data_IF_462919947726
#
_entry.id   IF_462919947726
#
_cell.length_a   1.000
_cell.length_b   1.000
_cell.length_c   1.000
_cell.angle_alpha   90.00
_cell.angle_beta   90.00
_cell.angle_gamma   90.00
#
_symmetry.space_group_name_H-M   'P 1'
#
loop_
_entity.id
_entity.type
_entity.pdbx_description
1 polymer ?
#
# COMPACT_ATOMS: atom_id res chain seq x y z
N UNK A 1 -4.45 14.17 26.01
CA UNK A 1 -4.13 13.16 25.44
C UNK A 1 -5.68 12.55 25.01
N UNK A 2 -6.88 13.07 25.03
CA UNK A 2 -8.14 12.54 24.75
C UNK A 2 -8.54 13.22 23.69
N UNK A 3 -8.42 13.08 22.28
CA UNK A 3 -8.92 13.46 21.26
C UNK A 3 -8.69 12.59 20.11
N UNK A 4 -7.94 11.40 20.40
CA UNK A 4 -7.42 10.38 19.16
C UNK A 4 -8.39 9.33 19.37
N UNK A 5 -9.38 9.04 20.30
CA UNK A 5 -10.82 7.97 20.51
C UNK A 5 -11.98 8.56 18.90
N UNK A 6 -12.04 9.88 19.03
CA UNK A 6 -12.98 10.33 18.03
C UNK A 6 -12.86 10.33 16.69
N UNK A 7 -11.70 10.39 16.37
CA UNK A 7 -11.30 10.08 14.87
C UNK A 7 -11.27 8.73 14.30
N UNK A 8 -11.51 7.65 15.25
CA UNK A 8 -11.73 6.52 14.38
C UNK A 8 -13.43 5.72 14.08
N UNK A 9 -13.74 6.22 15.11
CA UNK A 9 -15.67 6.78 15.07
C UNK A 9 -16.29 7.63 14.01
N UNK A 10 -15.54 8.60 13.64
CA UNK A 10 -16.17 9.02 12.70
C UNK A 10 -16.06 8.41 11.16
N UNK A 11 -15.12 7.86 10.80
CA UNK A 11 -14.98 6.67 9.50
C UNK A 11 -15.88 5.31 10.04
N UNK A 12 -16.72 5.17 10.64
CA UNK A 12 -17.53 4.11 11.02
C UNK A 12 -18.93 4.57 10.58
N UNK A 13 -19.68 5.38 10.91
CA UNK A 13 -20.94 6.33 10.82
C UNK A 13 -21.27 6.97 9.56
N UNK A 14 -20.36 7.40 8.81
CA UNK A 14 -20.78 7.98 7.52
C UNK A 14 -21.37 7.08 6.45
N UNK A 15 -22.80 5.85 6.62
CA UNK A 15 -23.61 5.65 5.58
C UNK A 15 -24.57 7.10 5.03
N UNK A 16 -24.11 7.57 4.12
CA UNK A 16 -24.92 8.77 3.51
C UNK A 16 -25.61 7.49 2.55
N UNK A 17 -26.88 7.53 2.76
CA UNK A 17 -28.01 6.67 1.56
C UNK A 17 -28.57 8.11 0.92
N UNK A 18 -27.04 7.74 -0.74
CA UNK A 18 -27.86 8.34 -1.90
C UNK A 18 -28.91 7.89 -2.59
N UNK A 19 -30.17 8.23 -2.49
CA UNK A 19 -31.34 7.95 -3.63
C UNK A 19 -30.75 8.59 -4.92
N UNK A 20 -30.02 7.95 -6.00
CA UNK A 20 -30.08 8.42 -6.85
C UNK A 20 -31.43 9.32 -7.99
N UNK A 21 -31.43 10.44 -7.91
CA UNK A 21 -32.60 11.42 -8.65
C UNK A 21 -32.15 11.15 -9.93
N UNK A 22 -32.60 10.66 -11.18
CA UNK A 22 -32.67 11.06 -12.29
C UNK A 22 -32.45 12.35 -12.60
N UNK A 23 -31.99 13.45 -13.10
CA UNK A 23 -32.04 14.70 -13.40
C UNK A 23 -30.94 15.37 -14.46
N UNK A 24 -30.77 15.54 -15.44
CA UNK A 24 -29.83 16.03 -16.63
C UNK A 24 -29.07 17.05 -16.26
N UNK A 25 -27.83 16.92 -15.11
CA UNK A 25 -27.01 18.03 -15.28
C UNK A 25 -25.89 17.83 -16.46
N UNK A 26 -26.03 18.69 -17.37
CA UNK A 26 -24.74 19.12 -18.01
C UNK A 26 -23.61 18.59 -17.68
N UNK A 27 -22.48 17.83 -18.17
CA UNK A 27 -21.64 17.14 -17.75
C UNK A 27 -20.23 18.20 -17.56
N UNK A 28 -20.15 18.85 -16.61
CA UNK A 28 -19.01 19.58 -16.63
C UNK A 28 -17.84 19.03 -17.05
N UNK A 29 -16.65 19.45 -17.62
CA UNK A 29 -15.63 18.80 -18.24
C UNK A 29 -15.15 18.52 -17.26
N UNK A 30 -14.55 16.92 -16.97
CA UNK A 30 -13.95 15.97 -15.67
C UNK A 30 -12.21 16.88 -15.46
N UNK A 31 -12.86 17.21 -14.18
CA UNK A 31 -10.99 17.82 -13.81
C UNK A 31 -9.99 17.35 -14.70
N UNK A 32 -8.91 18.20 -14.99
CA UNK A 32 -7.48 17.36 -15.54
C UNK A 32 -7.08 17.16 -14.56
N UNK A 33 -6.51 15.62 -14.09
CA UNK A 33 -5.38 15.31 -12.87
C UNK A 33 -4.15 14.89 -13.66
N UNK A 34 -2.96 15.12 -13.48
CA UNK A 34 -1.66 15.00 -13.29
C UNK A 34 -1.55 13.83 -12.55
N UNK A 35 -1.13 12.31 -12.72
CA UNK A 35 -0.95 11.42 -11.86
C UNK A 35 0.62 11.03 -12.39
N UNK A 36 1.35 11.71 -10.90
CA UNK A 36 2.44 11.70 -11.13
C UNK A 36 3.06 10.33 -10.08
N UNK A 37 4.01 9.34 -10.71
CA UNK A 37 4.32 7.85 -10.48
C UNK A 37 5.80 8.12 -10.69
N UNK A 38 6.83 7.31 -10.07
CA UNK A 38 8.50 6.86 -10.50
C UNK A 38 8.23 6.11 -11.80
N UNK A 39 7.40 4.98 -11.90
CA UNK A 39 7.32 4.20 -12.48
C UNK A 39 5.84 3.61 -12.81
N UNK A 40 5.43 3.54 -14.33
CA UNK A 40 4.10 2.92 -14.28
C UNK A 40 4.21 2.42 -16.24
N UNK A 41 3.65 1.30 -16.40
CA UNK A 41 2.99 0.19 -15.38
C UNK A 41 3.83 -0.43 -14.44
N UNK A 42 3.93 -0.64 -13.43
CA UNK A 42 4.68 -1.89 -12.62
C UNK A 42 3.99 -3.16 -12.19
N UNK A 43 5.31 -4.48 -12.60
CA UNK A 43 4.09 -5.25 -12.02
C UNK A 43 4.04 -5.69 -11.01
N UNK A 44 4.58 -5.11 -9.94
CA UNK A 44 4.56 -5.28 -8.29
C UNK A 44 3.80 -4.23 -7.80
N UNK A 45 2.80 -3.24 -8.78
CA UNK A 45 1.83 -2.28 -8.11
C UNK A 45 0.50 -2.41 -8.76
N UNK A 46 0.21 -3.59 -9.04
CA UNK A 46 -1.12 -3.76 -9.58
C UNK A 46 -2.29 -3.08 -9.33
N UNK A 47 -2.16 -2.89 -7.46
CA UNK A 47 -2.66 -1.87 -7.16
C UNK A 47 -3.29 -0.53 -7.23
N UNK A 48 -2.42 0.46 -8.01
CA UNK A 48 -1.46 1.72 -8.34
C UNK A 48 -2.69 1.65 -10.02
N UNK A 49 -2.20 0.08 -10.46
CA UNK A 49 -2.67 0.12 -11.98
C UNK A 49 -4.05 0.25 -12.21
N UNK A 50 -4.87 -0.72 -11.11
CA UNK A 50 -6.20 -0.50 -11.18
C UNK A 50 -7.02 0.17 -10.27
N UNK A 51 -6.35 0.96 -9.87
CA UNK A 51 -6.39 2.70 -9.40
C UNK A 51 -6.83 3.75 -10.52
N UNK A 52 -5.45 3.83 -11.29
CA UNK A 52 -5.44 4.29 -12.49
C UNK A 52 -6.30 3.93 -13.15
N UNK A 53 -6.71 3.07 -13.61
CA UNK A 53 -8.04 2.19 -14.88
C UNK A 53 -9.13 2.45 -14.28
N UNK A 54 -9.68 2.43 -13.23
CA UNK A 54 -10.97 2.66 -12.53
C UNK A 54 -10.99 4.05 -12.19
N UNK A 55 -10.34 4.89 -12.32
CA UNK A 55 -10.56 6.10 -12.10
C UNK A 55 -10.86 7.05 -13.31
N UNK A 56 -9.92 6.63 -14.37
CA UNK A 56 -10.30 6.63 -16.21
C UNK A 56 -11.75 6.11 -16.35
N UNK A 57 -11.84 4.98 -16.21
CA UNK A 57 -13.48 4.12 -16.49
C UNK A 57 -14.87 4.89 -15.66
N UNK A 58 -14.36 5.75 -14.43
CA UNK A 58 -15.13 6.18 -13.75
C UNK A 58 -15.31 7.91 -14.38
N UNK A 59 -14.52 8.64 -15.37
CA UNK A 59 -14.64 9.17 -16.15
C UNK A 59 -13.40 10.64 -16.12
N UNK A 60 -12.54 10.03 -14.70
CA UNK A 60 -11.29 11.53 -14.57
C UNK A 60 -10.72 11.68 -15.54
N UNK A 61 -10.21 12.85 -16.33
CA UNK A 61 -9.62 12.81 -17.52
C UNK A 61 -8.36 13.11 -16.07
N UNK A 62 -7.95 11.73 -16.34
CA UNK A 62 -6.25 11.28 -15.30
C UNK A 62 -5.10 11.37 -16.66
N UNK A 63 -3.99 11.87 -16.69
CA UNK A 63 -3.03 11.51 -17.46
C UNK A 63 -1.41 11.39 -16.36
N UNK A 64 -1.27 10.10 -16.56
CA UNK A 64 -0.08 10.06 -15.88
C UNK A 64 1.42 10.23 -16.51
N UNK A 65 2.03 10.61 -15.63
CA UNK A 65 3.63 10.87 -15.76
C UNK A 65 4.32 10.40 -14.85
N UNK A 66 5.64 9.67 -15.18
CA UNK A 66 6.45 9.58 -14.37
C UNK A 66 7.76 9.84 -14.61
N UNK A 67 8.95 9.78 -13.54
CA UNK A 67 9.86 10.33 -13.26
C UNK A 67 10.84 9.86 -13.72
N UNK A 68 10.63 8.40 -13.93
CA UNK A 68 11.68 7.43 -14.56
C UNK A 68 10.91 6.94 -16.06
N UNK A 69 12.22 6.47 -16.46
CA UNK A 69 11.38 5.89 -18.08
C UNK A 69 10.94 4.17 -17.59
N UNK A 70 10.38 3.79 -19.09
CA UNK A 70 10.07 2.07 -18.30
C UNK A 70 10.75 1.20 -17.30
N UNK A 71 10.35 0.72 -16.56
CA UNK A 71 10.38 -0.50 -15.50
C UNK A 71 10.25 -1.66 -16.86
N UNK A 72 10.97 -2.20 -16.99
CA UNK A 72 10.48 -3.26 -17.88
C UNK A 72 10.27 -4.94 -18.20
N UNK A 73 10.46 -5.73 -18.04
CA UNK A 73 9.96 -6.52 -18.37
C UNK A 73 8.51 -7.60 -17.64
N UNK A 74 8.09 -8.43 -18.21
CA UNK A 74 6.93 -8.96 -17.57
C UNK A 74 5.27 -7.73 -17.08
N UNK A 75 5.05 -7.17 -18.77
CA UNK A 75 3.57 -6.43 -18.39
C UNK A 75 2.51 -7.43 -18.72
N UNK A 76 1.76 -7.40 -18.05
CA UNK A 76 0.13 -8.01 -19.15
C UNK A 76 0.07 -7.35 -20.43
N UNK A 77 -1.19 -7.51 -20.63
CA UNK A 77 -1.34 -7.06 -22.28
C UNK A 77 -1.95 -5.21 -22.18
N UNK A 78 -2.93 -5.77 -20.87
CA UNK A 78 -3.86 -4.62 -20.33
C UNK A 78 -2.48 -3.55 -19.88
N UNK A 79 -1.26 -3.83 -18.91
CA UNK A 79 -0.65 -3.35 -18.67
C UNK A 79 -0.02 -2.28 -19.94
N UNK A 80 0.40 -3.39 -20.69
CA UNK A 80 1.27 -2.62 -22.37
C UNK A 80 0.57 -1.51 -23.09
N UNK A 81 -0.32 -2.17 -22.97
CA UNK A 81 -1.95 -1.53 -23.41
C UNK A 81 -1.43 0.26 -23.05
N UNK A 82 -1.70 0.45 -21.84
CA UNK A 82 -1.64 1.38 -21.04
C UNK A 82 -0.40 2.32 -20.75
N UNK A 83 0.61 1.73 -21.09
CA UNK A 83 2.29 1.87 -21.39
C UNK A 83 1.91 3.05 -22.08
N UNK A 84 1.53 2.88 -23.59
CA UNK A 84 1.94 4.11 -24.63
C UNK A 84 1.19 5.47 -24.11
N UNK A 85 0.50 5.55 -23.27
CA UNK A 85 -0.56 6.87 -22.77
C UNK A 85 0.70 7.59 -21.88
N UNK A 86 1.72 6.98 -21.33
CA UNK A 86 2.85 7.64 -20.19
C UNK A 86 3.40 8.46 -20.47
N UNK A 87 3.23 9.74 -19.87
CA UNK A 87 4.43 10.40 -19.99
C UNK A 87 5.45 10.65 -19.39
N UNK A 88 6.54 9.77 -19.71
CA UNK A 88 8.10 9.55 -19.17
C UNK A 88 9.13 10.93 -19.22
N UNK A 89 9.67 11.08 -18.65
CA UNK A 89 10.66 11.89 -17.73
C UNK A 89 12.17 11.29 -18.20
N UNK A 90 12.35 10.33 -17.46
CA UNK A 90 13.98 9.40 -17.68
C UNK A 90 14.94 10.79 -17.73
N UNK A 91 16.25 9.45 -17.76
CA UNK A 91 17.36 10.67 -17.89
C UNK A 91 17.62 11.49 -19.01
N UNK A 92 16.94 10.86 -20.46
CA UNK A 92 17.01 11.96 -21.72
C UNK A 92 16.52 12.94 -21.63
N UNK A 93 15.79 13.70 -20.42
CA UNK A 93 15.30 14.88 -20.00
C UNK A 93 16.17 15.71 -19.31
N UNK A 94 17.73 15.12 -19.35
CA UNK A 94 18.36 16.24 -19.06
C UNK A 94 18.87 17.40 -19.31
N UNK A 95 19.28 17.01 -20.55
CA UNK A 95 19.14 18.89 -21.52
C UNK A 95 18.03 19.68 -21.36
N UNK A 96 16.55 18.86 -21.36
CA UNK A 96 15.41 20.19 -20.93
C UNK A 96 15.45 20.38 -19.78
N UNK A 97 15.68 19.91 -18.46
CA UNK A 97 15.88 20.11 -16.91
C UNK A 97 16.29 21.57 -17.05
N UNK A 98 17.76 22.04 -17.39
CA UNK A 98 18.04 23.03 -17.60
C UNK A 98 17.50 24.20 -18.32
N UNK A 99 16.62 24.09 -19.65
CA UNK A 99 15.91 24.61 -19.81
C UNK A 99 14.83 25.68 -19.31
N UNK A 100 14.15 24.20 -18.15
CA UNK A 100 13.26 24.49 -17.60
C UNK A 100 13.13 25.46 -16.31
N UNK A 101 14.84 24.71 -15.43
CA UNK A 101 15.05 25.62 -14.73
C UNK A 101 15.06 27.53 -14.59
N UNK A 102 15.76 27.26 -15.92
CA UNK A 102 15.97 28.85 -16.59
C UNK A 102 14.68 30.02 -16.69
N UNK A 103 13.76 28.62 -16.94
CA UNK A 103 12.33 29.32 -17.55
C UNK A 103 11.51 29.89 -16.30
N UNK A 104 11.84 28.58 -15.21
CA UNK A 104 10.88 28.97 -13.93
C UNK A 104 11.98 30.03 -13.09
N UNK A 105 12.91 30.42 -13.01
CA UNK A 105 13.98 31.12 -12.42
C UNK A 105 13.90 32.57 -12.64
N UNK A 106 13.12 32.91 -14.44
CA UNK A 106 13.22 34.13 -14.51
C UNK A 106 11.46 34.51 -14.21
N UNK A 107 10.58 33.45 -14.10
CA UNK A 107 9.19 33.88 -13.82
C UNK A 107 8.94 34.13 -12.70
N UNK A 108 9.44 33.16 -11.43
CA UNK A 108 9.08 32.94 -10.19
C UNK A 108 10.68 32.77 -9.10
N UNK A 109 11.67 33.58 -9.46
CA UNK A 109 12.30 33.21 -9.26
C UNK A 109 12.60 32.85 -7.27
N UNK A 110 11.77 33.51 -6.71
CA UNK A 110 11.16 33.25 -5.04
C UNK A 110 11.09 31.91 -4.80
N UNK A 111 10.22 31.15 -5.50
CA UNK A 111 9.57 29.73 -5.13
C UNK A 111 11.00 29.34 -5.86
N UNK A 112 11.69 29.46 -6.80
CA UNK A 112 12.79 28.62 -7.45
C UNK A 112 14.36 28.51 -6.19
N UNK A 113 14.16 29.53 -5.09
CA UNK A 113 15.05 30.41 -4.21
C UNK A 113 14.66 29.31 -3.07
N UNK A 114 13.31 29.29 -2.42
CA UNK A 114 12.64 28.47 -1.45
C UNK A 114 12.80 26.77 -2.11
N UNK A 115 12.49 26.27 -3.35
CA UNK A 115 13.07 24.86 -3.46
C UNK A 115 14.60 24.68 -3.40
N UNK A 116 15.36 25.30 -3.74
CA UNK A 116 16.83 25.10 -3.81
C UNK A 116 17.23 25.15 -2.06
N UNK A 117 16.63 25.76 -1.26
CA UNK A 117 16.53 26.25 0.25
C UNK A 117 16.16 25.04 0.85
N UNK A 118 14.90 24.45 0.18
CA UNK A 118 14.31 22.75 0.73
C UNK A 118 15.53 22.16 0.91
N UNK A 119 16.79 21.76 0.09
CA UNK A 119 17.08 21.00 -0.09
C UNK A 119 18.38 20.64 1.16
N UNK A 120 18.57 21.48 1.98
CA UNK A 120 18.98 21.67 3.50
C UNK A 120 18.08 20.94 4.28
N UNK A 121 16.85 20.87 3.65
CA UNK A 121 16.21 19.01 5.14
C UNK A 121 16.12 18.47 4.28
N UNK A 122 16.95 17.68 2.92
CA UNK A 122 16.86 16.46 2.88
C UNK A 122 18.30 15.61 4.09
N UNK A 123 17.45 14.25 4.08
CA UNK A 123 18.14 13.34 5.34
C UNK A 123 19.04 12.61 4.79
N UNK A 124 20.13 12.94 5.12
CA UNK A 124 21.39 12.33 4.01
C UNK A 124 21.78 10.73 5.35
N UNK A 125 21.01 10.67 5.96
CA UNK A 125 21.06 9.13 6.94
C UNK A 125 20.32 7.92 5.84
N UNK A 126 19.11 8.77 5.00
CA UNK A 126 18.56 7.66 4.39
C UNK A 126 19.13 8.20 2.63
N UNK A 127 20.33 7.98 1.96
CA UNK A 127 20.73 8.44 0.83
C UNK A 127 20.27 8.45 -0.48
N UNK A 128 19.74 7.21 -0.41
CA UNK A 128 18.38 6.54 -1.56
C UNK A 128 17.30 7.34 -1.43
N UNK A 129 16.44 7.93 -0.14
CA UNK A 129 15.46 8.36 -0.35
C UNK A 129 16.05 10.04 -0.90
N UNK A 130 17.00 10.41 -0.06
CA UNK A 130 17.78 11.65 -0.31
C UNK A 130 17.84 12.10 -2.08
N UNK A 131 18.45 11.04 -2.18
CA UNK A 131 19.08 11.41 -4.12
C UNK A 131 17.61 10.91 -4.44
N UNK A 132 16.69 10.33 -4.41
CA UNK A 132 15.13 10.20 -4.94
C UNK A 132 14.52 11.20 -5.10
N UNK A 133 14.61 12.48 -3.69
CA UNK A 133 13.79 13.65 -3.56
C UNK A 133 14.81 14.74 -4.19
N UNK A 134 15.96 14.70 -4.36
CA UNK A 134 16.81 15.38 -5.05
C UNK A 134 16.57 15.09 -7.09
N UNK A 135 16.67 14.59 -7.45
CA UNK A 135 16.12 13.91 -8.40
C UNK A 135 14.76 14.59 -8.93
N UNK A 136 13.67 14.34 -7.68
CA UNK A 136 12.19 14.92 -7.73
C UNK A 136 12.00 16.30 -8.23
N UNK A 137 12.99 16.91 -7.58
CA UNK A 137 12.85 18.51 -7.65
C UNK A 137 13.02 18.88 -8.63
N UNK A 138 14.39 18.38 -9.57
CA UNK A 138 14.51 18.48 -11.00
C UNK A 138 13.75 18.61 -11.81
N UNK A 139 13.08 17.05 -11.51
CA UNK A 139 11.86 16.58 -12.35
C UNK A 139 11.08 17.37 -12.29
N UNK A 140 10.52 18.05 -10.97
CA UNK A 140 8.88 19.29 -10.96
C UNK A 140 9.83 20.34 -11.60
N UNK A 141 11.00 20.74 -12.37
CA UNK A 141 11.11 22.17 -13.13
C UNK A 141 10.31 21.88 -14.84
N UNK A 142 10.59 20.67 -15.20
CA UNK A 142 9.82 20.25 -16.40
C UNK A 142 8.93 19.57 -16.47
N UNK A 143 8.12 18.64 -15.13
CA UNK A 143 6.72 18.48 -15.28
C UNK A 143 6.09 19.90 -14.98
N UNK A 144 6.51 20.96 -14.31
CA UNK A 144 5.45 22.11 -14.20
C UNK A 144 5.46 22.93 -15.26
N UNK A 145 6.53 22.95 -16.26
CA UNK A 145 6.16 23.47 -17.70
C UNK A 145 5.01 22.73 -18.68
N UNK A 146 5.38 21.21 -18.40
CA UNK A 146 4.44 20.21 -19.06
C UNK A 146 2.48 20.30 -18.67
N UNK A 147 2.72 20.75 -17.17
CA UNK A 147 1.23 20.72 -16.31
C UNK A 147 1.06 22.13 -17.16
N UNK A 148 1.52 23.11 -17.06
CA UNK A 148 0.76 24.46 -17.76
C UNK A 148 0.39 24.18 -19.20
N UNK A 149 1.24 23.21 -19.71
CA UNK A 149 0.63 23.44 -21.45
C UNK A 149 -0.25 22.71 -21.45
N UNK A 150 -0.70 21.41 -20.50
CA UNK A 150 -1.92 20.51 -20.96
C UNK A 150 -2.69 21.03 -20.17
N UNK A 151 -2.76 22.23 -19.24
CA UNK A 151 -4.00 23.13 -18.53
C UNK A 151 -3.98 21.78 -17.47
N UNK A 152 -3.45 21.62 -16.56
CA UNK A 152 -3.07 20.60 -15.36
C UNK A 152 -4.22 21.36 -14.51
N UNK A 153 -5.27 20.52 -13.60
CA UNK A 153 -5.71 21.23 -12.80
C UNK A 153 -5.74 21.06 -11.33
N UNK A 154 -5.03 19.72 -11.16
CA UNK A 154 -4.81 18.95 -10.00
C UNK A 154 -3.69 17.95 -10.31
N UNK A 155 -2.63 18.10 -9.13
CA UNK A 155 -1.68 16.71 -9.01
C UNK A 155 -1.64 16.09 -8.24
N UNK A 156 -1.94 14.67 -8.17
CA UNK A 156 -1.49 13.78 -7.60
C UNK A 156 -0.24 12.73 -7.83
N UNK A 157 0.26 12.82 -6.22
CA UNK A 157 1.47 11.48 -6.57
C UNK A 157 0.87 10.55 -5.89
N UNK A 158 1.28 9.30 -5.89
CA UNK A 158 0.82 8.33 -5.18
C UNK A 158 1.42 7.59 -4.48
N UNK A 159 2.84 8.43 -3.98
CA UNK A 159 3.64 8.28 -3.19
C UNK A 159 4.08 9.39 -2.22
N UNK A 160 4.44 9.46 -1.41
CA UNK A 160 4.60 10.56 -0.46
C UNK A 160 6.34 10.77 -0.30
N UNK A 161 7.08 9.69 -1.15
CA UNK A 161 8.41 10.04 -1.33
C UNK A 161 8.42 11.09 -2.74
N UNK A 162 9.69 10.34 -3.27
CA UNK A 162 9.99 11.34 -4.60
C UNK A 162 8.45 11.90 -5.42
N UNK A 163 7.76 11.32 -5.62
CA UNK A 163 6.39 11.20 -6.46
C UNK A 163 5.90 12.58 -5.63
N UNK A 164 5.83 12.89 -4.42
CA UNK A 164 5.36 13.67 -4.02
C UNK A 164 5.86 15.25 -3.70
N UNK A 165 7.58 14.62 -3.64
CA UNK A 165 8.43 16.00 -3.62
C UNK A 165 8.01 16.38 -5.25
N UNK A 166 8.18 15.86 -6.32
CA UNK A 166 8.00 16.60 -7.81
C UNK A 166 6.56 16.94 -7.89
N UNK A 167 5.72 16.55 -7.50
CA UNK A 167 3.76 17.38 -7.27
C UNK A 167 3.88 18.79 -6.33
N UNK A 168 4.72 18.33 -5.32
CA UNK A 168 4.88 19.31 -4.40
C UNK A 168 5.61 20.93 -5.00
N UNK A 169 6.81 20.21 -5.60
CA UNK A 169 7.52 21.30 -6.18
C UNK A 169 6.97 22.09 -7.84
N UNK A 170 6.21 21.16 -8.22
CA UNK A 170 5.47 21.46 -9.30
C UNK A 170 4.19 22.51 -9.17
N UNK A 171 4.04 22.03 -8.39
CA UNK A 171 2.87 23.01 -7.47
C UNK A 171 2.68 24.10 -7.20
N UNK A 172 3.94 24.36 -6.85
CA UNK A 172 4.86 25.79 -5.89
C UNK A 172 4.92 26.63 -7.65
N UNK A 173 5.92 25.95 -8.50
CA UNK A 173 6.36 26.68 -9.63
C UNK A 173 4.56 26.89 -10.12
N UNK A 174 3.82 25.83 -10.48
CA UNK A 174 2.21 26.57 -11.35
C UNK A 174 1.41 26.88 -11.10
N UNK A 175 1.18 26.88 -9.18
CA UNK A 175 -0.47 27.31 -8.36
C UNK A 175 -1.16 26.26 -8.31
N UNK A 176 -1.20 25.07 -9.05
CA UNK A 176 -1.79 23.96 -9.05
C UNK A 176 -2.11 23.26 -8.21
N UNK A 177 -3.11 23.46 -7.30
CA UNK A 177 -2.86 22.67 -6.18
C UNK A 177 -2.58 21.18 -5.99
N UNK A 178 -2.41 20.33 -5.40
CA UNK A 178 -1.90 19.00 -5.24
C UNK A 178 -2.06 18.32 -3.82
N UNK A 179 -2.17 17.22 -4.32
CA UNK A 179 -2.46 15.94 -2.99
C UNK A 179 -1.33 14.51 -3.47
N UNK A 180 -1.29 13.50 -2.17
CA UNK A 180 -0.38 12.06 -2.40
C UNK A 180 -1.51 11.54 -1.61
N UNK A 181 -1.01 9.98 -2.34
CA UNK A 181 -1.33 9.51 -1.42
C UNK A 181 -0.15 8.70 -0.35
N UNK A 182 0.28 8.34 0.67
CA UNK A 182 1.55 8.02 1.99
C UNK A 182 1.07 6.51 1.62
N UNK A 183 2.10 5.50 1.78
CA UNK A 183 1.69 3.86 2.13
C UNK A 183 2.96 3.90 3.00
N UNK A 184 3.37 2.63 3.70
CA UNK A 184 4.17 2.17 4.86
C UNK A 184 5.39 2.44 3.99
N UNK A 185 6.17 2.39 2.70
CA UNK A 185 7.69 2.22 2.58
C UNK A 185 7.62 3.50 2.51
N UNK A 186 7.07 4.19 2.19
CA UNK A 186 7.41 5.64 2.06
C UNK A 186 7.56 6.52 3.22
N UNK A 187 6.62 6.44 4.32
CA UNK A 187 6.93 7.17 5.24
C UNK A 187 7.54 6.55 6.45
N UNK A 188 7.76 5.36 6.32
CA UNK A 188 8.73 4.77 7.53
C UNK A 188 10.13 4.52 7.22
N UNK A 189 10.86 4.86 7.60
CA UNK A 189 10.37 6.56 7.94
C UNK A 189 10.75 7.54 6.86
N UNK A 190 10.04 8.52 7.06
CA UNK A 190 9.49 9.46 6.13
C UNK A 190 10.92 9.90 5.39
N UNK A 191 10.58 10.86 4.11
CA UNK A 191 11.79 11.82 4.00
C UNK A 191 11.99 13.50 4.33
N UNK A 192 13.37 13.65 4.36
CA UNK A 192 13.41 15.06 5.13
C UNK A 192 12.33 16.19 4.54
N UNK A 193 11.88 15.93 3.47
CA UNK A 193 10.64 17.17 2.76
C UNK A 193 9.27 16.88 3.69
N UNK A 194 8.95 15.74 3.96
CA UNK A 194 7.66 15.55 4.23
C UNK A 194 6.69 16.43 5.28
N UNK A 195 7.16 17.37 6.13
CA UNK A 195 6.44 18.54 6.64
C UNK A 195 6.36 19.12 5.88
N UNK A 196 7.01 20.13 4.86
CA UNK A 196 6.71 20.88 3.56
C UNK A 196 5.57 20.57 2.92
N UNK A 197 5.42 18.93 2.60
CA UNK A 197 4.80 18.82 1.59
C UNK A 197 3.22 17.97 2.42
N UNK A 198 3.03 18.09 3.68
CA UNK A 198 2.30 17.80 4.38
C UNK A 198 1.09 18.82 4.80
N UNK A 199 2.02 19.96 5.06
CA UNK A 199 1.72 21.42 5.10
C UNK A 199 0.89 22.02 3.80
N UNK A 200 1.56 21.91 2.51
CA UNK A 200 1.33 22.29 1.34
C UNK A 200 -0.12 21.54 0.40
N UNK A 201 -0.19 20.20 0.49
CA UNK A 201 -0.87 19.68 0.26
C UNK A 201 -2.54 20.13 0.66
N UNK A 202 -3.69 19.94 -0.07
CA UNK A 202 -4.97 19.85 -0.13
C UNK A 202 -5.57 18.71 0.27
N UNK A 203 -4.71 17.79 0.12
CA UNK A 203 -5.52 16.13 0.57
C UNK A 203 -4.17 15.28 0.84
N UNK A 204 -4.34 14.46 1.79
CA UNK A 204 -3.05 13.39 1.84
C UNK A 204 -3.95 12.30 2.48
N UNK A 205 -4.12 11.11 1.14
CA UNK A 205 -4.58 10.13 1.19
C UNK A 205 -3.63 8.70 1.87
N UNK A 206 -4.23 8.07 2.61
CA UNK A 206 -3.06 7.21 3.00
C UNK A 206 -4.30 5.55 3.07
N UNK A 207 -3.32 4.59 3.40
CA UNK A 207 -4.33 2.69 3.40
C UNK A 207 -5.08 2.67 4.23
N UNK A 208 -4.27 3.31 5.59
CA UNK A 208 -4.44 2.75 7.51
C UNK A 208 -4.92 4.23 7.88
N UNK A 209 -5.34 4.26 8.77
CA UNK A 209 -5.70 4.93 10.03
C UNK A 209 -4.29 5.19 10.76
N UNK A 210 -3.86 4.41 11.07
CA UNK A 210 -2.39 3.96 11.32
C UNK A 210 -1.42 5.11 10.98
N UNK A 211 -1.63 5.03 9.59
CA UNK A 211 -0.55 5.74 8.71
C UNK A 211 -0.83 7.28 9.44
N UNK A 212 -2.61 7.66 9.37
CA UNK A 212 -2.61 9.36 9.48
C UNK A 212 -2.08 9.52 10.59
N UNK A 213 -2.41 8.60 12.27
CA UNK A 213 -1.64 8.62 13.44
C UNK A 213 0.59 8.88 13.54
N UNK A 214 0.77 8.31 12.26
CA UNK A 214 1.98 8.23 11.68
C UNK A 214 2.62 9.68 11.92
N UNK A 215 1.72 10.12 10.63
CA UNK A 215 1.77 11.64 9.83
C UNK A 215 1.69 12.41 10.49
N UNK A 216 0.81 12.31 11.44
CA UNK A 216 0.15 13.37 12.11
C UNK A 216 1.46 13.96 13.59
N UNK A 217 2.36 13.54 13.29
CA UNK A 217 3.40 13.28 14.15
C UNK A 217 4.58 14.47 13.32
N UNK A 218 4.40 14.42 11.68
CA UNK A 218 5.08 15.66 11.13
C UNK A 218 3.68 16.80 10.63
N UNK A 219 2.83 17.09 10.59
CA UNK A 219 1.79 17.80 10.54
C UNK A 219 1.60 19.17 11.18
N UNK A 220 2.03 20.03 11.05
CA UNK A 220 1.54 21.63 11.54
C UNK A 220 0.85 22.05 11.07
N UNK A 221 -1.03 21.54 11.59
CA UNK A 221 -2.11 21.70 11.63
C UNK A 221 -3.28 21.27 11.33
N UNK A 222 -4.79 21.40 10.88
CA UNK A 222 -5.42 20.34 11.28
C UNK A 222 -5.18 19.05 10.56
N UNK A 223 -6.09 17.95 11.31
CA UNK A 223 -6.07 16.45 10.39
C UNK A 223 -7.53 16.61 9.53
N UNK A 224 -8.14 17.47 9.01
CA UNK A 224 -9.51 17.57 8.12
C UNK A 224 -8.78 16.78 7.18
N UNK A 225 -7.74 17.26 5.88
CA UNK A 225 -7.04 17.01 4.89
C UNK A 225 -6.52 15.80 4.75
N UNK A 226 -6.51 14.52 6.04
CA UNK A 226 -6.23 13.23 5.70
C UNK A 226 -7.47 12.60 5.65
N UNK A 227 -7.67 11.69 4.12
CA UNK A 227 -8.15 10.05 4.24
C UNK A 227 -7.89 8.94 4.03
N UNK A 228 -8.35 8.22 4.76
CA UNK A 228 -8.10 6.74 4.57
C UNK A 228 -8.96 6.27 3.50
N UNK A 229 -8.38 5.55 2.71
CA UNK A 229 -8.72 4.61 1.37
C UNK A 229 -7.78 3.39 1.62
N UNK A 230 -8.42 2.68 2.09
CA UNK A 230 -7.96 1.12 2.29
C UNK A 230 -7.65 0.64 0.34
N UNK A 231 -6.36 -0.59 0.28
CA UNK A 231 -6.74 -1.62 -0.62
C UNK A 231 -7.28 -2.19 -0.82
N UNK A 232 -7.69 -2.25 -1.71
CA UNK A 232 -8.83 -3.18 -2.34
C UNK A 232 -8.27 -4.36 -2.65
N UNK A 233 -8.85 -5.94 -2.63
CA UNK A 233 -8.21 -6.94 -3.54
C UNK A 233 -9.89 -7.22 -4.38
N UNK A 234 -9.37 -8.17 -5.60
CA UNK A 234 -10.78 -8.74 -5.68
C UNK A 234 -11.48 -9.57 -5.13
N UNK A 235 -12.44 -9.34 -5.24
CA UNK A 235 -13.58 -9.92 -3.77
C UNK A 235 -14.11 -11.39 -4.27
N UNK A 236 -13.77 -11.57 -5.80
CA UNK A 236 -14.53 -12.98 -6.53
C UNK A 236 -13.49 -13.97 -6.10
N UNK A 237 -13.56 -15.11 -5.30
CA UNK A 237 -12.71 -16.28 -5.20
C UNK A 237 -12.91 -17.01 -5.39
N UNK A 238 -12.78 -18.12 -6.29
CA UNK A 238 -13.13 -19.36 -6.95
C UNK A 238 -12.94 -20.44 -5.99
N UNK A 239 -14.33 -21.10 -5.77
CA UNK A 239 -14.13 -22.54 -5.14
C UNK A 239 -14.77 -21.89 -3.13
N UNK A 240 -15.73 -22.76 -2.81
CA UNK A 240 -16.47 -22.30 -1.45
C UNK A 240 -16.10 -23.71 -0.75
N UNK A 241 -14.93 -24.31 -0.68
CA UNK A 241 -14.53 -25.58 -0.09
C UNK A 241 -13.86 -24.78 1.38
N UNK A 242 -14.80 -24.70 2.44
CA UNK A 242 -14.06 -24.89 3.57
C UNK A 242 -13.56 -26.21 3.63
N UNK A 243 -12.23 -26.23 3.64
CA UNK A 243 -11.16 -27.25 3.99
C UNK A 243 -11.40 -27.87 4.79
N UNK A 244 -11.73 -29.45 5.13
CA UNK A 244 -11.77 -29.68 6.77
C UNK A 244 -10.56 -30.40 7.36
N UNK A 245 -10.26 -29.16 8.35
CA UNK A 245 -9.12 -29.21 9.34
C UNK A 245 -8.59 -30.57 9.80
N UNK A 246 -7.40 -31.38 8.99
CA UNK A 246 -7.17 -32.56 9.37
C UNK A 246 -5.80 -32.40 9.71
N UNK A 247 -4.52 -33.50 10.29
CA UNK A 247 -3.68 -33.75 10.48
C UNK A 247 -3.07 -34.66 8.56
N UNK A 248 -2.43 -34.20 8.22
CA UNK A 248 -1.46 -32.99 9.17
C UNK A 248 -1.72 -31.32 8.23
N UNK A 249 -2.00 -30.65 9.39
CA UNK A 249 -2.30 -29.31 9.48
C UNK A 249 -2.12 -28.79 7.89
N UNK A 250 -2.12 -27.78 7.16
CA UNK A 250 -1.85 -26.91 6.54
C UNK A 250 -1.52 -25.68 6.79
N UNK A 251 -0.51 -25.46 7.13
CA UNK A 251 -0.10 -23.43 7.67
C UNK A 251 0.44 -23.13 6.31
N UNK A 252 -0.32 -21.81 6.02
CA UNK A 252 0.12 -21.34 5.25
C UNK A 252 0.96 -19.74 5.38
N UNK A 253 2.35 -19.32 4.72
CA UNK A 253 2.53 -18.07 4.54
C UNK A 253 3.17 -17.74 3.36
N UNK A 254 2.60 -16.04 2.95
CA UNK A 254 2.70 -16.18 1.41
C UNK A 254 3.27 -14.23 1.10
N UNK A 255 4.12 -13.91 1.18
CA UNK A 255 4.88 -12.73 1.07
C UNK A 255 6.26 -12.82 0.39
N UNK A 256 7.07 -11.51 0.14
CA UNK A 256 8.10 -11.35 -0.34
C UNK A 256 9.27 -12.07 1.13
N UNK A 257 10.40 -12.54 1.10
CA UNK A 257 11.19 -12.84 1.72
C UNK A 257 12.01 -11.78 2.40
N UNK A 258 11.48 -10.90 3.28
CA UNK A 258 12.14 -9.67 3.44
C UNK A 258 11.88 -9.37 5.32
N UNK A 259 12.95 -8.71 6.23
CA UNK A 259 12.81 -8.89 7.42
C UNK A 259 11.54 -8.62 8.44
N UNK A 260 10.59 -7.69 7.83
CA UNK A 260 9.38 -6.76 7.91
C UNK A 260 8.09 -8.23 7.78
N UNK A 261 8.31 -9.22 7.12
CA UNK A 261 7.31 -10.94 6.76
C UNK A 261 7.45 -11.45 8.71
N UNK A 262 8.69 -11.23 9.08
CA UNK A 262 8.62 -12.07 10.18
C UNK A 262 8.93 -13.91 10.14
N UNK A 263 9.16 -14.27 8.96
CA UNK A 263 9.16 -15.67 8.70
C UNK A 263 10.08 -16.47 9.30
N UNK A 264 11.27 -16.13 9.79
CA UNK A 264 11.96 -16.41 10.93
C UNK A 264 10.94 -16.83 12.62
N UNK A 265 10.27 -15.92 12.80
CA UNK A 265 9.61 -15.96 13.69
C UNK A 265 8.77 -17.61 13.62
N UNK A 266 7.91 -17.13 12.33
CA UNK A 266 7.23 -18.62 11.67
C UNK A 266 8.02 -19.28 11.55
N UNK A 267 8.88 -19.85 11.74
CA UNK A 267 10.07 -20.91 12.06
C UNK A 267 10.36 -21.30 13.13
N UNK A 268 10.25 -20.15 14.07
CA UNK A 268 10.60 -20.74 15.55
C UNK A 268 9.74 -21.75 16.32
N UNK A 269 8.44 -20.77 15.74
CA UNK A 269 7.11 -21.26 16.60
C UNK A 269 6.87 -22.61 15.40
N UNK A 270 7.05 -23.22 14.27
CA UNK A 270 6.96 -23.92 13.72
C UNK A 270 7.45 -25.79 14.75
N UNK A 271 8.68 -25.27 15.06
CA UNK A 271 9.59 -25.89 16.17
C UNK A 271 9.02 -26.32 17.46
N UNK A 272 8.24 -25.35 18.09
CA UNK A 272 7.81 -25.51 19.43
C UNK A 272 6.27 -26.42 18.82
N UNK A 273 5.57 -26.15 17.71
CA UNK A 273 4.55 -26.85 17.46
C UNK A 273 4.95 -28.46 17.01
N UNK A 274 6.17 -28.51 16.34
CA UNK A 274 6.75 -30.17 16.25
C UNK A 274 7.51 -30.70 17.57
N UNK A 275 7.46 -29.81 18.72
CA UNK A 275 8.40 -30.09 19.92
C UNK A 275 6.79 -30.49 20.49
N UNK A 276 5.75 -30.16 20.23
CA UNK A 276 4.55 -30.37 21.32
C UNK A 276 3.40 -31.50 20.24
N UNK A 277 3.95 -32.32 19.50
CA UNK A 277 3.85 -33.16 19.02
C UNK A 277 2.46 -33.16 17.40
N UNK A 278 2.67 -31.76 17.24
CA UNK A 278 1.43 -31.22 16.34
C UNK A 278 2.41 -32.18 15.20
N UNK A 279 0.99 -32.83 13.88
CA UNK A 279 1.63 -32.96 12.97
C UNK A 279 1.03 -32.24 12.13
N UNK A 280 1.94 -31.50 11.22
CA UNK A 280 1.57 -30.03 10.22
C UNK A 280 2.74 -29.80 8.91
N UNK A 281 2.19 -29.26 7.72
CA UNK A 281 3.20 -28.83 7.42
C UNK A 281 3.19 -27.39 7.39
N UNK A 282 4.20 -26.81 6.90
CA UNK A 282 4.19 -25.49 6.72
C UNK A 282 4.78 -24.92 5.45
N UNK A 283 3.50 -24.28 4.34
CA UNK A 283 3.37 -23.96 3.23
C UNK A 283 4.12 -22.41 3.00
N UNK A 284 5.88 -22.45 2.08
CA UNK A 284 5.88 -20.69 2.40
C UNK A 284 5.92 -20.06 0.89
N UNK A 285 4.67 -19.43 0.33
CA UNK A 285 5.16 -18.97 -0.76
C UNK A 285 5.67 -17.68 -1.36
N UNK A 286 6.54 -17.56 -1.94
CA UNK A 286 7.15 -16.01 -2.55
C UNK A 286 8.92 -16.50 -2.56
N UNK A 287 9.59 -15.42 -2.72
CA UNK A 287 10.76 -15.36 -2.90
C UNK A 287 11.01 -13.73 -2.42
N UNK A 288 12.77 -13.71 -2.25
CA UNK A 288 13.19 -12.31 -1.63
C UNK A 288 15.04 -12.84 -0.98
N UNK A 289 15.25 -11.62 -0.51
CA UNK A 289 16.74 -11.99 -0.52
C UNK A 289 17.52 -12.97 1.31
N UNK A 290 16.02 -13.38 1.90
CA UNK A 290 15.91 -14.21 3.05
C UNK A 290 15.65 -15.35 2.46
N UNK A 291 15.60 -15.65 1.62
CA UNK A 291 14.98 -17.19 0.80
C UNK A 291 16.62 -18.07 1.56
N UNK A 292 17.45 -17.93 1.36
CA UNK A 292 18.68 -18.95 1.58
C UNK A 292 18.80 -18.83 3.36
N UNK A 293 18.86 -17.79 3.86
CA UNK A 293 18.66 -17.71 5.38
C UNK A 293 17.63 -18.55 5.46
N UNK A 294 16.35 -18.31 5.78
CA UNK A 294 15.16 -19.09 6.03
C UNK A 294 15.25 -20.75 5.71
N UNK A 295 15.39 -21.02 4.57
CA UNK A 295 16.18 -22.54 4.71
C UNK A 295 17.07 -22.62 4.94
N UNK A 296 18.23 -22.39 5.32
CA UNK A 296 18.83 -22.56 6.64
C UNK A 296 18.73 -22.82 8.11
N UNK A 297 17.65 -21.41 8.29
CA UNK A 297 17.18 -21.88 9.83
C UNK A 297 16.39 -22.91 9.72
N UNK A 298 14.97 -23.37 8.91
CA UNK A 298 14.59 -24.55 8.77
C UNK A 298 15.30 -25.91 9.05
N UNK A 299 16.50 -26.23 8.07
CA UNK A 299 17.28 -27.33 8.29
C UNK A 299 18.30 -27.35 10.00
N UNK A 300 18.26 -26.32 10.13
CA UNK A 300 18.96 -25.66 11.95
C UNK A 300 18.20 -26.57 13.06
N UNK A 301 16.40 -26.33 12.45
CA UNK A 301 15.48 -26.35 13.42
C UNK A 301 14.90 -27.51 13.13
N UNK A 302 15.62 -28.29 12.31
CA UNK A 302 15.42 -30.07 12.39
C UNK A 302 13.56 -29.98 11.77
N UNK A 303 13.27 -29.11 10.49
CA UNK A 303 12.24 -29.02 9.86
C UNK A 303 12.01 -29.05 8.80
N UNK A 304 12.98 -29.99 7.80
CA UNK A 304 13.38 -30.01 6.36
C UNK A 304 12.25 -30.98 5.77
N UNK A 305 11.64 -31.93 6.37
CA UNK A 305 10.37 -32.88 6.34
C UNK A 305 8.74 -32.22 6.24
N UNK A 306 9.07 -31.02 6.90
CA UNK A 306 7.59 -30.35 7.25
C UNK A 306 7.63 -29.30 6.55
N UNK A 307 8.78 -28.49 6.26
CA UNK A 307 8.45 -26.91 5.63
C UNK A 307 8.70 -27.14 4.14
N UNK A 308 7.90 -26.39 3.39
CA UNK A 308 7.59 -26.44 2.02
C UNK A 308 8.31 -25.00 1.08
N UNK A 309 9.08 -24.91 0.51
CA UNK A 309 9.06 -23.21 -0.35
C UNK A 309 8.83 -23.86 -1.64
N UNK A 310 7.38 -22.81 -1.79
CA UNK A 310 7.35 -23.02 -3.58
C UNK A 310 7.64 -21.87 -4.42
N UNK A 311 8.57 -20.63 -3.96
CA UNK A 311 9.52 -19.75 -4.50
C UNK A 311 7.81 -19.02 -5.05
N UNK A 312 8.31 -17.90 -6.05
CA UNK A 312 7.22 -17.18 -7.30
C UNK A 312 6.12 -17.86 -7.46
N UNK A 313 4.84 -17.72 -7.19
CA UNK A 313 3.73 -18.50 -7.28
C UNK A 313 3.14 -17.30 -7.48
N UNK A 314 1.98 -17.81 -9.04
CA UNK A 314 1.55 -17.11 -9.58
C UNK A 314 0.36 -16.74 -8.91
N UNK A 315 -0.64 -15.91 -9.74
CA UNK A 315 -2.11 -15.37 -9.11
C UNK A 315 -2.93 -16.09 -8.95
N UNK A 316 -3.09 -16.98 -10.16
CA UNK A 316 -3.84 -18.40 -10.31
C UNK A 316 -3.40 -19.71 -9.25
N UNK A 317 -1.97 -19.60 -8.67
CA UNK A 317 -1.36 -20.65 -8.37
C UNK A 317 -2.17 -20.78 -7.10
N UNK A 318 -1.89 -19.21 -6.28
CA UNK A 318 -1.77 -19.33 -4.78
C UNK A 318 -3.32 -19.05 -4.63
N UNK A 319 -4.29 -19.02 -5.34
CA UNK A 319 -5.89 -19.09 -4.95
C UNK A 319 -6.04 -20.75 -4.74
N UNK A 320 -5.02 -21.93 -5.26
CA UNK A 320 -5.17 -23.07 -4.95
C UNK A 320 -4.49 -23.46 -3.43
N UNK A 321 -3.37 -22.54 -3.41
CA UNK A 321 -2.66 -22.56 -1.73
C UNK A 321 -3.80 -22.21 -0.72
N UNK A 322 -4.25 -20.70 -0.79
CA UNK A 322 -5.18 -20.62 0.26
C UNK A 322 -6.42 -21.52 0.29
N UNK A 323 -6.71 -22.04 -0.70
CA UNK A 323 -8.07 -22.90 -0.62
C UNK A 323 -7.89 -24.26 -0.41
N UNK A 324 -5.80 -24.76 -0.14
CA UNK A 324 -5.89 -26.00 0.51
C UNK A 324 -5.69 -25.45 2.02
N UNK A 325 -4.93 -24.46 2.48
CA UNK A 325 -4.69 -24.04 3.82
C UNK A 325 -5.42 -24.45 5.15
N UNK A 326 -5.39 -24.96 5.96
CA UNK A 326 -6.05 -24.98 7.57
C UNK A 326 -5.92 -23.46 8.24
N UNK A 327 -4.43 -22.94 7.84
CA UNK A 327 -4.27 -21.72 8.66
C UNK A 327 -3.63 -20.99 8.08
N UNK A 328 -3.71 -19.65 8.13
CA UNK A 328 -2.49 -18.55 7.69
C UNK A 328 -2.34 -17.69 8.47
N UNK A 329 -0.63 -17.93 8.28
CA UNK A 329 0.17 -17.08 9.56
C UNK A 329 1.18 -16.09 8.73
N UNK A 330 1.05 -15.18 9.43
CA UNK A 330 1.59 -13.91 8.71
C UNK A 330 1.97 -12.79 10.18
N UNK A 331 3.48 -12.95 10.57
CA UNK A 331 4.22 -12.32 11.60
C UNK A 331 4.51 -11.33 11.74
N UNK A 332 4.04 -10.29 11.12
CA UNK A 332 4.71 -8.86 10.48
C UNK A 332 5.28 -8.58 11.69
N UNK A 333 6.66 -7.93 11.70
CA UNK A 333 7.49 -7.28 12.45
C UNK A 333 7.75 -5.86 11.89
N UNK A 334 7.79 -5.18 12.97
CA UNK A 334 9.22 -4.03 12.70
C UNK A 334 10.33 -3.88 12.43
N UNK A 335 11.08 -3.89 11.58
CA UNK A 335 12.28 -3.87 10.84
C UNK A 335 13.15 -3.00 11.84
N UNK A 336 14.55 -3.58 12.25
CA UNK A 336 15.30 -2.24 12.66
C UNK A 336 15.45 -1.23 11.97
N UNK A 337 15.28 -1.01 10.53
CA UNK A 337 15.43 0.45 9.97
C UNK A 337 13.91 1.28 9.85
N UNK A 338 12.86 1.16 11.01
CA UNK A 338 11.62 0.83 10.74
C UNK A 338 11.00 0.47 9.59
N UNK A 339 11.20 0.55 8.69
CA UNK A 339 9.92 -0.44 7.44
C UNK A 339 9.21 -1.36 8.35
N UNK A 340 8.32 -1.91 7.92
CA UNK A 340 6.81 -2.44 8.13
C UNK A 340 6.17 -2.41 7.14
N UNK A 341 4.71 -3.57 7.41
CA UNK A 341 3.84 -3.35 6.24
C UNK A 341 2.70 -2.21 7.11
N UNK A 342 2.14 -1.53 6.39
CA UNK A 342 0.80 -0.94 6.74
C UNK A 342 0.05 -2.01 6.64
N UNK A 343 -1.17 -2.84 5.82
CA UNK A 343 -1.98 -3.52 5.63
C UNK A 343 -1.32 -5.02 4.43
N UNK A 344 -1.13 -5.79 5.08
CA UNK A 344 -0.77 -7.49 4.08
C UNK A 344 -2.12 -7.20 3.35
N UNK A 345 -2.34 -7.23 1.83
CA UNK A 345 -3.29 -7.93 0.62
C UNK A 345 -3.26 -9.33 1.18
N UNK A 346 -2.60 -10.17 1.33
CA UNK A 346 -2.34 -11.21 1.81
C UNK A 346 -3.39 -11.88 3.11
N UNK A 347 -3.12 -10.68 3.73
CA UNK A 347 -4.17 -11.03 4.65
C UNK A 347 -5.83 -10.78 4.40
N UNK A 348 -6.11 -10.12 3.60
CA UNK A 348 -7.25 -9.98 2.99
C UNK A 348 -7.86 -11.60 2.04
N UNK A 349 -7.04 -11.48 1.25
CA UNK A 349 -6.68 -13.14 0.28
C UNK A 349 -6.96 -13.99 1.16
N UNK A 350 -6.41 -14.40 2.35
CA UNK A 350 -6.60 -15.70 3.22
C UNK A 350 -8.02 -15.41 3.71
N UNK A 351 -8.52 -14.26 4.60
CA UNK A 351 -9.91 -14.15 4.69
C UNK A 351 -11.04 -14.42 3.73
N UNK A 352 -10.76 -13.98 2.62
CA UNK A 352 -11.71 -14.46 1.18
C UNK A 352 -11.84 -15.37 1.12
N UNK A 353 -10.48 -16.93 0.96
CA UNK A 353 -10.87 -17.95 1.26
C UNK A 353 -10.87 -18.77 2.35
N UNK A 354 -11.54 -18.15 3.65
CA UNK A 354 -12.11 -18.36 4.62
C UNK A 354 -11.19 -19.32 5.62
N UNK A 355 -9.78 -18.94 5.44
CA UNK A 355 -8.85 -19.62 6.12
C UNK A 355 -8.67 -18.97 7.22
N UNK A 356 -8.32 -19.39 8.76
CA UNK A 356 -8.67 -18.57 9.89
C UNK A 356 -6.73 -17.96 9.70
N UNK A 357 -6.59 -16.73 9.99
CA UNK A 357 -5.65 -16.00 9.99
C UNK A 357 -4.68 -16.10 11.35
N UNK A 358 -3.68 -16.01 11.68
CA UNK A 358 -2.58 -15.61 12.76
C UNK A 358 -1.89 -14.58 12.29
N UNK A 359 -1.81 -13.57 13.13
CA UNK A 359 -1.21 -12.13 12.51
C UNK A 359 -0.22 -11.18 14.00
N UNK A 360 0.03 -10.82 13.56
CA UNK A 360 0.59 -9.11 14.83
C UNK A 360 0.09 -8.02 14.83
N UNK A 361 0.19 -7.22 15.70
CA UNK A 361 -0.96 -5.83 16.04
C UNK A 361 0.41 -4.84 15.31
N UNK A 362 0.90 -5.47 14.15
CA UNK A 362 1.77 -4.13 13.36
C UNK A 362 0.88 -3.40 12.08
N UNK A 363 1.72 -2.12 12.52
CA UNK A 363 0.61 -0.93 12.05
C UNK A 363 -1.27 -0.94 11.66
N UNK A 364 -1.67 -1.06 10.13
CA UNK A 364 -2.98 -1.13 9.55
C UNK A 364 -3.91 -2.91 10.18
N UNK A 365 -2.94 -3.61 10.76
CA UNK A 365 -3.55 -4.81 10.69
C UNK A 365 -4.37 -4.84 11.54
N UNK A 366 -4.59 -4.08 13.21
CA UNK A 366 -5.78 -4.33 13.85
C UNK A 366 -6.61 -3.64 13.10
N UNK A 367 -6.85 -2.77 11.96
CA UNK A 367 -8.01 -2.13 11.13
C UNK A 367 -8.56 -3.29 10.25
N UNK A 368 -8.07 -4.42 10.21
CA UNK A 368 -9.01 -5.87 9.87
C UNK A 368 -9.19 -6.77 10.74
N UNK A 369 -8.27 -6.81 11.75
CA UNK A 369 -7.84 -8.01 12.81
C UNK A 369 -8.31 -7.52 13.60
N UNK A 370 -9.67 -8.35 14.31
CA UNK A 370 -9.58 -7.75 15.68
C UNK A 370 -9.81 -9.05 16.43
N UNK A 371 -8.61 -9.40 17.55
CA UNK A 371 -8.04 -10.26 18.29
C UNK A 371 -9.39 -11.04 18.83
N UNK A 372 -9.31 -12.26 18.28
CA UNK A 372 -10.29 -13.30 18.82
C UNK A 372 -11.73 -13.08 18.48
N UNK A 373 -11.99 -12.23 17.07
CA UNK A 373 -13.11 -12.07 16.47
C UNK A 373 -13.29 -12.19 15.00
N UNK A 374 -12.09 -11.49 14.77
CA UNK A 374 -11.92 -11.83 12.86
C UNK A 374 -10.25 -12.48 12.45
N UNK A 375 -9.57 -12.82 13.59
CA UNK A 375 -8.74 -13.59 13.34
C UNK A 375 -7.64 -13.69 14.91
N UNK A 376 -6.70 -14.05 15.08
CA UNK A 376 -5.77 -13.78 16.21
C UNK A 376 -4.69 -13.05 16.08
N UNK A 377 -4.41 -11.76 16.65
CA UNK A 377 -3.38 -11.01 16.99
C UNK A 377 -2.54 -11.38 18.03
N UNK A 378 -1.25 -11.94 17.50
CA UNK A 378 -0.16 -11.77 19.12
C UNK A 378 0.41 -10.96 18.94
N UNK A 379 1.41 -10.94 19.85
CA UNK A 379 2.75 -9.90 19.96
C UNK A 379 3.88 -10.41 18.98
N UNK A 380 4.62 -9.41 18.32
CA UNK A 380 5.53 -9.35 17.28
C UNK A 380 6.21 -10.04 17.92
N UNK A 381 7.35 -10.66 17.24
CA UNK A 381 8.58 -11.30 17.84
C UNK A 381 8.70 -12.43 19.00
N UNK A 382 7.32 -13.04 19.27
CA UNK A 382 7.22 -14.07 19.80
C UNK A 382 6.48 -15.52 19.37
N UNK A 383 7.71 -16.44 18.85
CA UNK A 383 7.21 -18.04 18.46
C UNK A 383 6.30 -18.40 19.61
N UNK A 384 6.23 -18.32 20.69
CA UNK A 384 5.61 -19.02 21.92
C UNK A 384 3.97 -18.51 21.59
N UNK A 385 3.82 -17.33 21.19
CA UNK A 385 2.79 -16.79 20.89
C UNK A 385 2.04 -17.31 19.96
N UNK A 386 2.65 -17.12 18.58
CA UNK A 386 2.30 -18.06 17.36
C UNK A 386 1.76 -19.16 17.51
N UNK A 387 2.98 -19.92 18.42
CA UNK A 387 2.36 -21.20 18.11
C UNK A 387 1.23 -21.44 19.18
N UNK A 388 0.97 -21.10 19.86
CA UNK A 388 -0.19 -20.85 21.00
C UNK A 388 -1.35 -20.66 20.08
N UNK A 389 -1.70 -19.44 19.22
CA UNK A 389 -2.50 -19.19 18.63
C UNK A 389 -2.82 -20.02 17.43
N UNK A 390 -1.99 -21.14 16.60
CA UNK A 390 -2.23 -22.25 16.11
C UNK A 390 -2.75 -22.98 16.69
N UNK A 391 -2.31 -23.34 17.78
CA UNK A 391 -2.88 -24.73 18.72
C UNK A 391 -4.36 -24.51 19.05
N UNK A 392 -4.70 -23.44 19.75
CA UNK A 392 -6.20 -22.71 19.73
C UNK A 392 -6.67 -22.61 18.54
N UNK A 393 -6.65 -22.66 17.02
CA UNK A 393 -7.18 -22.67 16.17
C UNK A 393 -7.40 -24.22 15.98
N UNK A 394 -6.32 -24.92 16.29
CA UNK A 394 -6.53 -26.65 15.98
C UNK A 394 -7.58 -27.28 16.95
N UNK A 395 -7.36 -26.93 18.29
CA UNK A 395 -8.55 -27.47 19.01
C UNK A 395 -10.02 -26.49 18.86
N UNK A 396 -9.90 -25.75 18.52
CA UNK A 396 -11.57 -25.14 18.32
C UNK A 396 -12.15 -24.73 16.93
N UNK A 397 -11.88 -25.25 16.19
CA UNK A 397 -11.80 -25.22 14.60
C UNK A 397 -13.17 -25.02 14.29
N UNK A 398 -14.15 -24.76 14.94
CA UNK A 398 -15.89 -24.48 14.59
C UNK A 398 -15.53 -22.94 15.17
N UNK A 399 -14.82 -22.57 15.88
CA UNK A 399 -15.25 -20.70 16.44
C UNK A 399 -14.03 -20.40 15.22
N UNK A 400 -12.65 -21.13 14.99
CA UNK A 400 -11.67 -20.54 13.84
C UNK A 400 -12.63 -20.02 12.58
N UNK A 401 -13.09 -21.50 12.05
CA UNK A 401 -14.21 -20.92 10.77
C UNK A 401 -15.01 -19.40 10.92
N UNK A 402 -15.97 -20.08 12.22
CA UNK A 402 -17.09 -18.36 12.54
C UNK A 402 -15.96 -17.32 12.63
N UNK A 403 -14.86 -17.18 12.92
CA UNK A 403 -14.02 -15.94 13.26
C UNK A 403 -13.42 -15.91 11.51
N UNK A 404 -12.88 -16.60 10.75
CA UNK A 404 -12.34 -16.14 9.74
C UNK A 404 -14.06 -15.68 8.44
N UNK A 405 -15.02 -16.40 8.89
CA UNK A 405 -15.98 -16.06 7.90
C UNK A 405 -16.90 -14.42 8.76
N UNK A 406 -16.90 -14.02 9.73
CA UNK A 406 -16.92 -12.25 10.15
C UNK A 406 -15.23 -11.93 9.91
N UNK A 407 -14.07 -12.03 9.77
CA UNK A 407 -13.30 -11.48 8.88
C UNK A 407 -13.25 -11.38 7.18
N UNK A 408 -14.00 -12.44 6.08
CA UNK A 408 -14.30 -12.42 4.79
C UNK A 408 -15.35 -11.34 5.23
N UNK A 409 -16.19 -11.66 5.94
CA UNK A 409 -17.57 -10.27 6.19
C UNK A 409 -16.74 -8.62 6.04
N UNK A 410 -16.40 -8.35 6.50
CA UNK A 410 -15.46 -7.15 6.86
C UNK A 410 -14.87 -7.26 5.83
N UNK A 411 -13.78 -8.26 5.22
CA UNK A 411 -13.17 -7.92 3.94
C UNK A 411 -14.18 -7.00 3.03
N UNK A 412 -14.77 -7.81 2.52
CA UNK A 412 -16.53 -7.77 1.42
C UNK A 412 -16.62 -6.30 1.63
N UNK A 413 -16.85 -5.73 2.85
CA UNK A 413 -17.62 -4.56 3.84
C UNK A 413 -16.96 -3.59 3.22
N UNK A 414 -15.40 -3.57 3.33
CA UNK A 414 -14.20 -2.38 3.81
C UNK A 414 -13.47 -2.10 2.65
N UNK A 415 -12.97 -3.33 1.96
CA UNK A 415 -11.84 -3.51 0.81
C UNK A 415 -11.66 -4.09 -0.63
N UNK A 416 -13.60 -3.93 -0.76
CA UNK A 416 -14.18 -3.21 -1.75
C UNK A 416 -13.13 -2.40 -3.11
N UNK A 417 -12.36 -2.94 -3.80
CA UNK A 417 -11.76 -2.08 -4.47
C UNK A 417 -12.47 -0.86 -5.88
N UNK A 418 -13.76 -1.60 -6.25
CA UNK A 418 -14.34 -0.35 -6.78
C UNK A 418 -15.12 0.18 -5.94
N UNK A 419 -15.78 0.23 -4.91
CA UNK A 419 -16.36 1.04 -4.01
C UNK A 419 -15.16 1.95 -3.09
N UNK A 420 -14.06 1.55 -3.25
CA UNK A 420 -13.23 2.22 -2.53
C UNK A 420 -12.35 3.46 -3.69
N UNK A 421 -12.27 3.26 -4.77
CA UNK A 421 -11.67 3.48 -6.35
C UNK A 421 -12.62 4.75 -6.67
N UNK A 422 -14.32 4.54 -6.44
CA UNK A 422 -15.47 5.07 -6.46
C UNK A 422 -15.14 6.84 -5.34
N UNK A 423 -14.85 6.02 -4.02
CA UNK A 423 -14.78 7.25 -3.14
C UNK A 423 -13.32 8.00 -3.46
N UNK A 424 -12.73 7.41 -4.12
CA UNK A 424 -11.46 8.09 -4.55
C UNK A 424 -11.73 9.25 -5.33
N UNK A 425 -12.56 8.64 -6.48
CA UNK A 425 -12.92 9.46 -7.34
C UNK A 425 -13.99 10.86 -7.24
N UNK A 426 -14.57 10.65 -5.80
CA UNK A 426 -15.53 11.59 -5.19
C UNK A 426 -14.57 12.55 -4.51
N UNK A 427 -13.49 12.23 -3.72
CA UNK A 427 -12.60 12.76 -3.55
C UNK A 427 -11.98 13.93 -4.27
N UNK A 428 -11.79 13.65 -5.26
CA UNK A 428 -11.32 14.27 -6.60
C UNK A 428 -12.52 15.61 -6.88
N UNK A 429 -13.40 14.81 -6.98
CA UNK A 429 -14.80 15.91 -7.38
C UNK A 429 -15.11 16.82 -6.51
N UNK A 430 -14.66 16.54 -5.26
CA UNK A 430 -14.66 18.09 -3.99
C UNK A 430 -13.72 18.43 -4.36
N UNK A 431 -12.53 18.50 -4.89
CA UNK A 431 -11.11 19.50 -5.07
C UNK A 431 -11.53 20.37 -5.98
N UNK A 432 -12.83 20.50 -6.79
CA UNK A 432 -12.83 21.28 -7.89
C UNK A 432 -13.26 22.66 -7.26
N UNK A 433 -12.88 23.67 -7.28
CA UNK A 433 -14.04 24.49 -6.91
C UNK A 433 -15.06 25.31 -7.59
N UNK A 434 -15.87 25.16 -7.12
CA UNK A 434 -17.37 25.62 -7.39
C UNK A 434 -17.43 26.70 -8.38
#
# INVERSE_FOLDING_TARGET
MNEIPKIANRFSETTVSLEAQPGSRLERPSMRVAYVLLWFPAPTETFIFREVVNLKKLGLSLRVFTLYGEKGANLSAEMQAMSADVERLGWRALPRLIGAVRYWWKRKPAVVKELVRSLGHLDWRTPEKSGESLWALLAAFELARRFEAQGIEHIHASWASGCATAAWAASKLTGVPFSFTARAWDIYPPDGLIRHKLRDAVLVRTETAANVRHLAAFADGPLDKFQVTYNGVPLQVDGEAAVAMRPPYRILAVGRFVRKKGFDQLLRAARLLADAGVDFRLDFAGDGLLKWPLKWLTSRLKLSDRVHFHGFVTHDDIAKLYAAADIFVMPCVVAPSSDRDGLPTVLLEALLHRVPVVTTAVSGIPELIEDGVTGLLVRERDPSAIAAAVERIIADRDAAVAMAERGRARVRQQFDPERNHRHVFDLYRQLVPH
#
